data_IF_054746285769
#
_entry.id   IF_054746285769
#
_cell.length_a   1.000
_cell.length_b   1.000
_cell.length_c   1.000
_cell.angle_alpha   90.00
_cell.angle_beta   90.00
_cell.angle_gamma   90.00
#
_symmetry.space_group_name_H-M   'P 1'
#
loop_
_entity.id
_entity.type
_entity.pdbx_description
1 polymer ?
#
# COMPACT_ATOMS: atom_id res chain seq x y z
N UNK A 1 -3.15 -26.25 36.09
CA UNK A 1 -3.49 -25.25 34.99
C UNK A 1 -2.07 -25.11 34.34
N UNK A 2 -2.13 -25.33 33.10
CA UNK A 2 -0.79 -25.96 32.68
C UNK A 2 -1.08 -24.68 31.39
N UNK A 3 0.32 -23.88 31.36
CA UNK A 3 -0.06 -22.54 30.61
C UNK A 3 0.95 -23.26 29.32
N UNK A 4 0.15 -23.39 28.19
CA UNK A 4 1.34 -23.07 27.00
C UNK A 4 1.94 -22.16 26.56
N UNK A 5 3.15 -22.10 26.24
CA UNK A 5 3.75 -20.93 25.49
C UNK A 5 2.99 -20.70 23.94
N UNK A 6 2.24 -19.57 23.86
CA UNK A 6 1.75 -19.35 22.64
C UNK A 6 2.88 -18.45 21.89
N UNK A 7 3.36 -19.62 20.82
CA UNK A 7 4.10 -18.37 19.82
C UNK A 7 3.49 -18.33 18.54
N UNK A 8 3.16 -17.54 17.89
CA UNK A 8 2.47 -17.61 16.15
C UNK A 8 3.60 -17.23 15.16
N UNK A 9 3.47 -18.50 14.99
CA UNK A 9 4.00 -18.72 13.26
C UNK A 9 3.30 -17.70 12.24
N UNK A 10 4.05 -17.22 11.59
CA UNK A 10 3.54 -16.31 10.66
C UNK A 10 3.44 -17.51 9.28
N UNK A 11 2.06 -17.51 8.85
CA UNK A 11 1.45 -17.93 8.09
C UNK A 11 1.28 -16.99 6.72
N UNK A 12 1.72 -17.69 6.26
CA UNK A 12 1.90 -16.73 4.15
C UNK A 12 0.14 -17.05 4.28
N UNK A 13 -0.02 -15.46 4.21
CA UNK A 13 -1.36 -15.34 3.60
C UNK A 13 -1.87 -15.48 2.12
N UNK A 14 -2.91 -16.39 2.27
CA UNK A 14 -3.60 -16.46 0.76
C UNK A 14 -4.08 -15.30 0.15
N UNK A 15 -2.80 -14.94 -0.54
CA UNK A 15 -2.89 -13.54 -0.80
C UNK A 15 -4.04 -13.63 -2.45
N UNK A 16 -4.22 -14.25 -2.88
CA UNK A 16 -5.13 -15.22 -3.48
C UNK A 16 -6.68 -14.50 -4.53
N UNK A 17 -7.24 -13.82 -2.90
CA UNK A 17 -8.56 -13.98 -2.94
C UNK A 17 -8.93 -12.69 -3.62
N UNK A 18 -8.04 -11.77 -2.80
CA UNK A 18 -8.39 -10.40 -2.86
C UNK A 18 -8.36 -9.55 -4.34
N UNK A 19 -7.36 -10.57 -4.83
CA UNK A 19 -7.10 -9.65 -6.26
C UNK A 19 -8.28 -10.75 -7.08
N UNK A 20 -9.32 -11.47 -6.92
CA UNK A 20 -10.13 -11.94 -7.87
C UNK A 20 -11.16 -10.97 -7.45
N UNK A 21 -11.06 -10.53 -7.00
CA UNK A 21 -12.21 -9.25 -6.87
C UNK A 21 -11.75 -8.45 -7.33
N UNK A 22 -11.17 -7.30 -7.44
CA UNK A 22 -10.35 -6.59 -8.12
C UNK A 22 -10.02 -6.88 -9.35
N UNK A 23 -10.07 -7.57 -10.06
CA UNK A 23 -9.95 -8.14 -11.69
C UNK A 23 -11.22 -8.16 -11.81
N UNK A 24 -12.52 -8.88 -11.13
CA UNK A 24 -14.23 -8.94 -11.56
C UNK A 24 -14.71 -7.48 -11.59
N UNK A 25 -14.25 -6.53 -10.85
CA UNK A 25 -14.79 -5.06 -10.63
C UNK A 25 -14.24 -4.23 -11.80
N UNK A 26 -12.93 -4.67 -12.29
CA UNK A 26 -12.39 -4.07 -13.27
C UNK A 26 -12.68 -4.36 -14.50
N UNK A 27 -13.10 -5.45 -14.96
CA UNK A 27 -13.86 -6.52 -16.30
C UNK A 27 -15.47 -5.65 -15.81
N UNK A 28 -15.75 -5.66 -14.61
CA UNK A 28 -17.14 -5.53 -14.61
C UNK A 28 -17.46 -3.75 -15.19
N UNK A 29 -16.60 -3.00 -14.65
CA UNK A 29 -16.44 -1.57 -14.85
C UNK A 29 -15.98 -1.10 -16.36
N UNK A 30 -15.25 -2.24 -17.45
CA UNK A 30 -14.95 -2.64 -18.66
C UNK A 30 -16.21 -2.75 -19.52
N UNK A 31 -16.97 -3.57 -19.04
CA UNK A 31 -18.29 -3.80 -19.82
C UNK A 31 -19.36 -2.59 -19.62
N UNK A 32 -19.86 -1.82 -18.56
CA UNK A 32 -20.35 -1.23 -18.03
C UNK A 32 -20.17 0.67 -18.66
N UNK A 33 -18.93 0.35 -18.89
CA UNK A 33 -18.48 2.02 -19.39
C UNK A 33 -18.88 1.83 -21.34
N UNK A 34 -18.63 0.85 -21.57
CA UNK A 34 -19.06 0.79 -22.79
C UNK A 34 -20.07 1.55 -23.85
N UNK A 35 -19.97 2.55 -24.21
CA UNK A 35 -21.08 3.37 -24.91
C UNK A 35 -22.13 2.69 -25.77
N UNK A 36 -21.76 1.55 -26.40
CA UNK A 36 -22.71 0.79 -27.15
C UNK A 36 -23.81 0.33 -26.19
N UNK A 37 -23.17 0.06 -24.81
CA UNK A 37 -24.34 -0.48 -24.26
C UNK A 37 -25.37 0.10 -22.97
N UNK A 38 -24.57 0.99 -22.71
CA UNK A 38 -25.42 2.16 -21.58
C UNK A 38 -25.11 3.47 -22.13
N UNK A 39 -26.90 3.80 -22.15
CA UNK A 39 -26.78 5.74 -22.02
C UNK A 39 -25.80 6.10 -21.33
N UNK A 40 -25.16 7.42 -21.92
CA UNK A 40 -24.46 8.52 -20.99
C UNK A 40 -24.78 8.74 -20.00
N UNK A 41 -26.27 9.33 -19.80
CA UNK A 41 -26.81 9.72 -18.57
C UNK A 41 -26.85 8.95 -17.69
N UNK A 42 -26.32 7.37 -17.83
CA UNK A 42 -26.64 6.63 -17.07
C UNK A 42 -25.60 5.63 -16.12
N UNK A 43 -24.26 6.23 -17.66
CA UNK A 43 -23.49 5.31 -16.94
C UNK A 43 -22.26 5.52 -15.79
N UNK A 44 -22.24 6.83 -15.25
CA UNK A 44 -21.86 7.19 -13.61
C UNK A 44 -22.76 6.48 -12.95
N UNK A 45 -23.88 6.31 -12.74
CA UNK A 45 -24.57 5.91 -11.68
C UNK A 45 -24.38 4.17 -11.78
N UNK A 46 -24.51 3.11 -12.77
CA UNK A 46 -24.02 2.21 -12.93
C UNK A 46 -22.52 1.78 -12.09
N UNK A 47 -21.37 2.33 -12.30
CA UNK A 47 -19.87 2.70 -11.82
C UNK A 47 -20.53 3.11 -10.64
N UNK A 48 -20.87 3.98 -10.16
CA UNK A 48 -21.17 3.48 -8.96
C UNK A 48 -21.67 2.30 -8.07
N UNK A 49 -23.08 2.16 -8.74
CA UNK A 49 -23.49 0.83 -8.15
C UNK A 49 -22.69 -0.12 -8.27
N UNK A 50 -22.01 -0.46 -9.17
CA UNK A 50 -20.51 -1.28 -9.00
C UNK A 50 -20.31 -1.12 -8.09
N UNK A 51 -19.91 -0.23 -7.51
CA UNK A 51 -18.76 0.03 -6.25
C UNK A 51 -19.69 -0.51 -5.11
N UNK A 52 -20.83 -0.17 -5.20
CA UNK A 52 -21.99 -0.42 -3.61
C UNK A 52 -21.86 -2.14 -3.80
N UNK A 53 -22.22 -2.57 -4.87
CA UNK A 53 -22.25 -3.94 -4.60
C UNK A 53 -20.75 -4.82 -4.30
N UNK A 54 -19.92 -4.12 -5.34
CA UNK A 54 -18.52 -4.63 -4.37
C UNK A 54 -18.35 -4.12 -2.74
N UNK A 55 -18.46 -3.22 -2.12
CA UNK A 55 -18.82 -2.99 -0.97
C UNK A 55 -19.84 -4.13 -0.41
N UNK A 56 -20.91 -4.68 -0.56
CA UNK A 56 -21.54 -5.18 0.06
C UNK A 56 -21.12 -6.58 -0.17
N UNK A 57 -20.81 -7.31 -1.43
CA UNK A 57 -20.00 -8.32 -1.01
C UNK A 57 -18.77 -8.43 -0.19
N UNK A 58 -18.12 -7.13 -0.11
CA UNK A 58 -17.05 -7.12 1.17
C UNK A 58 -17.57 -7.45 2.63
N UNK A 59 -18.78 -6.97 2.57
CA UNK A 59 -19.48 -7.00 4.13
C UNK A 59 -20.14 -7.96 4.39
N UNK A 60 -20.54 -9.03 3.87
CA UNK A 60 -21.27 -10.35 3.89
C UNK A 60 -19.64 -11.32 3.94
N UNK A 61 -18.66 -11.13 2.88
CA UNK A 61 -17.56 -11.78 3.52
C UNK A 61 -16.45 -11.92 4.86
N UNK A 62 -16.65 -10.46 5.15
CA UNK A 62 -15.88 -9.79 6.54
C UNK A 62 -16.74 -10.65 7.59
N UNK A 63 -17.81 -11.00 7.65
CA UNK A 63 -18.58 -12.06 8.35
C UNK A 63 -17.60 -13.50 8.24
N UNK A 64 -17.98 -13.98 7.64
CA UNK A 64 -16.94 -15.58 7.71
C UNK A 64 -15.61 -15.24 7.96
N UNK A 65 -14.79 -14.02 8.49
CA UNK A 65 -13.32 -14.17 8.77
C UNK A 65 -13.33 -13.78 10.48
N UNK A 66 -12.27 -15.23 10.91
CA UNK A 66 -12.40 -14.77 12.54
C UNK A 66 -11.54 -13.84 12.82
N UNK A 67 -11.96 -13.15 13.92
CA UNK A 67 -10.66 -12.27 14.39
C UNK A 67 -9.69 -12.24 14.49
N UNK A 68 -8.77 -11.73 14.20
CA UNK A 68 -7.20 -11.60 15.00
C UNK A 68 -6.80 -12.18 16.29
N UNK A 69 -6.02 -12.96 16.22
CA UNK A 69 -5.92 -14.22 17.41
C UNK A 69 -4.95 -12.93 18.75
N UNK A 70 -3.95 -12.21 17.81
CA UNK A 70 -3.46 -11.25 19.01
C UNK A 70 -4.42 -10.17 19.57
N UNK A 71 -5.61 -9.70 18.65
CA UNK A 71 -6.90 -8.65 19.13
C UNK A 71 -7.21 -9.37 20.63
N UNK A 72 -7.70 -10.18 20.23
CA UNK A 72 -8.45 -11.26 20.81
C UNK A 72 -7.58 -11.33 22.32
N UNK A 73 -6.05 -11.83 22.66
CA UNK A 73 -5.37 -11.87 23.44
C UNK A 73 -5.28 -10.55 24.36
N UNK A 74 -4.30 -9.21 23.37
CA UNK A 74 -5.34 -8.06 23.87
C UNK A 74 -5.93 -7.37 24.62
N UNK A 75 -7.59 -8.36 24.45
CA UNK A 75 -8.70 -8.06 24.93
C UNK A 75 -9.02 -8.75 26.02
N UNK A 76 -7.95 -9.83 26.64
CA UNK A 76 -8.11 -10.98 27.65
C UNK A 76 -8.95 -11.90 27.14
N UNK A 77 -9.49 -12.42 25.96
CA UNK A 77 -9.95 -13.26 25.26
C UNK A 77 -9.41 -14.52 24.84
N UNK A 78 -8.40 -14.94 25.72
CA UNK A 78 -7.27 -16.01 25.80
C UNK A 78 -8.32 -17.58 25.12
N UNK A 79 -9.14 -17.64 25.43
CA UNK A 79 -9.68 -18.91 25.01
C UNK A 79 -10.42 -18.91 23.45
N UNK A 80 -10.77 -17.76 23.17
CA UNK A 80 -10.96 -17.75 21.98
C UNK A 80 -9.75 -17.85 20.86
N UNK A 81 -9.07 -16.80 21.38
CA UNK A 81 -7.65 -17.33 20.61
C UNK A 81 -6.83 -18.74 20.79
N UNK A 82 -6.90 -18.84 21.73
CA UNK A 82 -6.30 -20.36 21.59
C UNK A 82 -6.94 -21.32 20.44
N UNK A 83 -8.07 -21.22 20.47
CA UNK A 83 -9.49 -21.80 19.93
C UNK A 83 -8.67 -21.59 18.20
N UNK A 84 -8.72 -19.95 17.74
CA UNK A 84 -8.91 -20.14 16.48
C UNK A 84 -7.15 -20.25 16.21
N UNK A 85 -6.15 -19.99 16.81
CA UNK A 85 -5.44 -20.57 16.70
C UNK A 85 -4.86 -22.06 16.29
N UNK A 86 -5.65 -23.28 17.32
CA UNK A 86 -5.93 -24.30 17.09
C UNK A 86 -6.35 -24.83 16.00
N UNK A 87 -7.04 -24.01 15.73
CA UNK A 87 -8.31 -24.66 14.20
C UNK A 87 -7.10 -24.36 12.89
N UNK A 88 -6.41 -23.68 13.00
CA UNK A 88 -5.22 -23.03 12.00
C UNK A 88 -4.18 -24.07 11.88
N UNK A 89 -3.74 -24.44 13.25
CA UNK A 89 -2.74 -25.38 13.32
C UNK A 89 -3.46 -26.36 13.13
N UNK A 90 -4.08 -26.88 12.59
CA UNK A 90 -5.20 -28.32 12.38
C UNK A 90 -5.57 -28.60 11.05
N UNK A 91 -6.06 -27.37 10.76
CA UNK A 91 -6.42 -27.19 9.05
C UNK A 91 -4.41 -26.94 8.51
N UNK A 92 -3.55 -26.59 9.15
CA UNK A 92 -2.04 -26.75 7.90
C UNK A 92 -1.67 -28.07 8.51
N UNK A 93 -1.72 -28.75 9.48
CA UNK A 93 -1.24 -30.12 9.58
C UNK A 93 -2.11 -31.07 8.79
N UNK A 94 -3.16 -30.81 8.24
CA UNK A 94 -3.49 -31.36 7.63
C UNK A 94 -3.13 -31.70 6.07
N UNK A 95 -2.91 -30.11 5.65
CA UNK A 95 -2.80 -30.03 4.22
C UNK A 95 -1.05 -30.09 4.28
N UNK A 96 -0.17 -30.05 4.95
CA UNK A 96 1.17 -29.98 4.96
C UNK A 96 2.26 -31.52 5.08
N UNK A 97 1.58 -32.16 5.46
CA UNK A 97 1.39 -32.99 6.34
C UNK A 97 2.87 -33.10 6.88
N UNK A 98 3.53 -31.85 7.12
CA UNK A 98 5.16 -31.68 8.27
C UNK A 98 4.47 -31.26 9.83
N UNK A 99 5.49 -31.74 10.71
CA UNK A 99 5.04 -31.34 11.90
C UNK A 99 5.23 -29.47 11.83
N UNK A 100 4.36 -28.91 12.78
CA UNK A 100 4.59 -27.33 13.07
C UNK A 100 5.29 -27.04 13.83
N UNK A 101 6.55 -26.18 13.50
CA UNK A 101 7.65 -25.85 14.39
C UNK A 101 6.98 -25.39 15.85
N UNK A 102 7.78 -25.69 16.82
CA UNK A 102 7.67 -25.01 18.00
C UNK A 102 7.84 -24.09 17.62
N UNK A 103 6.96 -23.08 18.60
CA UNK A 103 7.06 -21.77 18.86
C UNK A 103 7.86 -20.52 19.59
N UNK A 104 8.79 -19.92 18.81
CA UNK A 104 10.33 -19.48 19.91
C UNK A 104 9.51 -18.51 20.48
N UNK A 105 9.61 -18.91 21.65
CA UNK A 105 9.79 -17.54 22.78
C UNK A 105 8.08 -17.32 23.03
N UNK A 106 7.93 -16.77 24.35
CA UNK A 106 6.57 -16.55 24.82
C UNK A 106 7.12 -15.29 25.44
N UNK A 107 5.55 -14.14 24.81
CA UNK A 107 5.82 -12.71 26.01
C UNK A 107 4.80 -12.86 26.15
N UNK A 108 4.82 -12.44 27.45
CA UNK A 108 3.44 -12.17 29.11
C UNK A 108 3.09 -10.26 28.40
N UNK A 109 2.21 -10.66 27.79
CA UNK A 109 1.01 -8.96 27.82
C UNK A 109 0.44 -8.69 29.11
N UNK A 110 0.25 -7.62 29.23
CA UNK A 110 -0.06 -7.06 29.90
C UNK A 110 -1.75 -6.11 29.60
N UNK A 111 -2.63 -7.09 29.51
CA UNK A 111 -3.93 -6.47 29.39
C UNK A 111 -4.58 -4.98 29.76
N UNK A 112 -4.01 -4.25 29.11
CA UNK A 112 -4.30 -2.61 29.20
C UNK A 112 -5.40 -2.81 28.32
N UNK A 113 -6.56 -1.40 29.83
CA UNK A 113 -7.79 -1.25 28.80
C UNK A 113 -7.44 -0.03 27.75
N UNK A 114 -6.86 0.60 27.69
CA UNK A 114 -6.52 1.97 26.92
C UNK A 114 -5.15 2.66 27.08
N UNK A 115 -4.73 2.81 25.99
CA UNK A 115 -3.84 3.57 25.06
C UNK A 115 -3.47 4.93 25.23
N UNK A 116 -3.01 5.84 25.87
CA UNK A 116 -3.15 7.47 25.78
C UNK A 116 -2.72 8.11 24.68
N UNK A 117 -3.31 8.64 24.15
CA UNK A 117 -2.52 9.58 22.69
C UNK A 117 -1.28 9.79 23.03
N UNK A 118 -0.50 10.43 24.41
CA UNK A 118 0.72 10.73 24.92
C UNK A 118 1.33 9.91 25.09
N UNK A 119 0.91 7.84 25.11
CA UNK A 119 1.76 7.30 25.12
C UNK A 119 2.38 7.02 23.50
N UNK A 120 1.17 7.17 22.28
CA UNK A 120 1.52 6.95 21.22
C UNK A 120 2.49 8.02 20.77
N UNK A 121 2.02 9.45 21.24
CA UNK A 121 2.93 10.40 20.36
C UNK A 121 4.33 10.48 21.28
N UNK A 122 4.40 9.82 22.48
CA UNK A 122 5.98 9.54 22.77
C UNK A 122 6.67 7.88 22.54
N UNK A 123 6.01 7.21 21.87
CA UNK A 123 6.42 6.19 21.09
C UNK A 123 6.82 6.66 19.79
N UNK A 124 6.35 7.54 19.32
CA UNK A 124 6.19 7.71 17.94
C UNK A 124 7.68 8.33 17.93
N UNK A 125 7.49 9.62 18.58
CA UNK A 125 8.74 11.17 18.64
C UNK A 125 9.89 10.83 19.42
N UNK A 126 9.53 9.83 20.61
CA UNK A 126 10.81 10.14 21.69
C UNK A 126 11.25 8.37 21.43
N UNK A 127 10.51 7.43 21.31
CA UNK A 127 11.37 5.93 21.51
C UNK A 127 11.46 5.63 20.10
N UNK A 128 10.81 5.57 19.44
CA UNK A 128 10.69 5.18 17.64
C UNK A 128 11.28 6.06 16.73
N UNK A 129 11.97 7.38 16.45
CA UNK A 129 12.18 8.49 15.97
C UNK A 129 12.45 8.12 14.25
N UNK A 130 12.64 7.18 14.26
CA UNK A 130 14.29 6.78 12.92
C UNK A 130 12.43 5.89 12.34
N UNK A 131 11.89 4.80 13.24
CA UNK A 131 10.53 4.38 12.23
C UNK A 131 9.60 5.23 11.96
N UNK A 132 9.38 5.86 12.92
CA UNK A 132 8.60 7.27 12.38
C UNK A 132 8.64 8.41 11.10
N UNK A 133 9.81 8.58 11.26
CA UNK A 133 10.79 9.32 9.87
C UNK A 133 10.23 8.40 8.78
N UNK A 134 11.10 6.92 8.85
CA UNK A 134 10.90 5.59 7.95
C UNK A 134 9.29 6.08 7.37
N UNK A 135 8.56 5.46 8.07
CA UNK A 135 7.08 5.44 7.85
C UNK A 135 6.26 6.45 6.93
N UNK A 136 6.96 7.90 7.48
CA UNK A 136 6.46 9.25 7.45
C UNK A 136 7.03 9.52 5.78
N UNK A 137 8.37 9.62 5.48
CA UNK A 137 8.64 9.37 4.30
C UNK A 137 8.26 8.72 3.50
N UNK A 138 7.88 7.17 3.60
CA UNK A 138 7.57 6.11 2.72
C UNK A 138 6.03 6.59 2.36
N UNK A 139 5.00 6.90 3.26
CA UNK A 139 3.80 7.22 3.03
C UNK A 139 3.73 8.61 2.37
N UNK A 140 4.41 9.79 2.87
CA UNK A 140 4.07 11.01 1.97
C UNK A 140 4.75 11.01 0.18
N UNK A 141 6.13 10.36 0.21
CA UNK A 141 6.59 10.02 -1.40
C UNK A 141 5.74 9.67 -2.18
N UNK A 142 5.00 8.61 -1.65
CA UNK A 142 4.14 6.95 -2.54
C UNK A 142 2.77 8.00 -2.79
N UNK A 143 2.36 9.18 -1.23
CA UNK A 143 1.18 9.22 -1.74
C UNK A 143 0.83 10.75 -2.59
N UNK A 144 1.79 11.31 -2.49
CA UNK A 144 2.52 12.14 -3.04
C UNK A 144 2.54 12.42 -4.59
N UNK A 145 3.63 11.09 -5.32
CA UNK A 145 4.08 10.74 -6.76
C UNK A 145 2.74 9.93 -7.20
N UNK A 146 2.09 9.23 -6.13
CA UNK A 146 0.98 8.33 -6.60
C UNK A 146 -0.18 9.16 -7.14
N UNK A 147 -0.92 9.79 -6.41
CA UNK A 147 -1.62 10.93 -6.98
C UNK A 147 -1.32 11.98 -7.46
N UNK A 148 -0.58 12.52 -7.44
CA UNK A 148 0.24 13.89 -8.55
C UNK A 148 -0.24 13.26 -10.08
N UNK A 149 0.54 12.00 -10.49
CA UNK A 149 0.36 11.07 -11.57
C UNK A 149 -0.69 10.92 -11.97
N UNK A 150 -1.21 10.26 -10.94
CA UNK A 150 -2.38 9.49 -11.52
C UNK A 150 -3.75 10.38 -11.83
N UNK A 151 -3.98 11.43 -11.07
CA UNK A 151 -5.04 12.14 -11.02
C UNK A 151 -4.72 13.21 -12.01
N UNK A 152 -3.37 13.85 -12.34
CA UNK A 152 -3.43 15.02 -13.62
C UNK A 152 -3.04 14.14 -15.00
N UNK A 153 -2.77 12.53 -14.74
CA UNK A 153 -2.51 12.09 -15.83
C UNK A 153 -3.64 12.68 -16.97
N UNK A 154 -4.91 12.44 -17.08
CA UNK A 154 -5.73 12.86 -18.23
C UNK A 154 -5.89 14.71 -18.44
N UNK A 155 -5.40 15.44 -17.64
CA UNK A 155 -5.46 16.83 -17.92
C UNK A 155 -3.78 17.07 -18.90
N UNK A 156 -3.28 16.61 -18.51
CA UNK A 156 -2.04 16.05 -19.23
C UNK A 156 -1.81 15.50 -20.71
N UNK A 157 -2.42 14.61 -20.79
CA UNK A 157 -3.03 14.15 -22.08
C UNK A 157 -3.62 15.55 -22.94
N UNK A 158 -4.79 15.82 -22.48
CA UNK A 158 -5.79 16.60 -23.06
C UNK A 158 -5.14 17.96 -23.36
N UNK A 159 -4.27 18.14 -22.44
CA UNK A 159 -3.18 19.92 -22.22
C UNK A 159 -2.48 19.93 -23.68
N UNK A 160 -1.22 18.90 -23.32
CA UNK A 160 0.20 18.93 -23.99
C UNK A 160 -0.23 17.95 -24.99
N UNK A 161 -0.95 17.10 -25.25
CA UNK A 161 -0.88 16.27 -26.27
C UNK A 161 -2.19 16.08 -27.44
N UNK A 162 -3.14 16.92 -27.10
CA UNK A 162 -4.52 16.94 -27.88
C UNK A 162 -5.32 15.80 -27.74
N UNK A 163 -5.18 15.41 -26.79
CA UNK A 163 -5.87 13.80 -26.69
C UNK A 163 -7.27 14.12 -26.11
N UNK A 164 -8.35 14.06 -26.97
CA UNK A 164 -9.65 13.81 -26.77
C UNK A 164 -10.08 13.38 -25.31
N UNK A 165 -11.03 14.30 -24.23
CA UNK A 165 -11.33 13.30 -23.11
C UNK A 165 -12.20 11.84 -22.91
N UNK A 166 -13.06 12.08 -24.50
CA UNK A 166 -13.04 10.60 -24.84
C UNK A 166 -12.76 9.59 -24.96
N UNK A 167 -11.28 9.72 -25.04
CA UNK A 167 -10.30 8.69 -25.46
C UNK A 167 -9.12 8.90 -24.54
N UNK A 168 -8.84 9.99 -23.55
CA UNK A 168 -7.81 9.69 -21.87
C UNK A 168 -8.59 8.42 -21.54
N UNK A 169 -9.58 7.99 -20.94
CA UNK A 169 -9.94 6.24 -20.23
C UNK A 169 -8.81 5.21 -21.17
N UNK A 170 -8.61 5.17 -22.26
CA UNK A 170 -7.95 4.46 -23.36
C UNK A 170 -6.78 4.29 -22.73
N UNK A 171 -6.05 5.52 -22.72
CA UNK A 171 -4.40 6.17 -22.15
C UNK A 171 -4.44 5.50 -20.90
N UNK A 172 -5.31 5.70 -19.84
CA UNK A 172 -5.32 5.28 -18.74
C UNK A 172 -4.79 3.47 -18.61
N UNK A 173 -5.93 2.89 -19.40
CA UNK A 173 -5.82 1.54 -19.18
C UNK A 173 -4.33 0.76 -19.50
N UNK A 174 -3.34 1.18 -19.83
CA UNK A 174 -1.76 0.68 -19.93
C UNK A 174 -1.72 1.10 -18.47
N UNK A 175 -1.44 2.47 -17.91
CA UNK A 175 -1.25 2.52 -16.62
C UNK A 175 -1.74 1.89 -15.59
N UNK A 176 -3.40 1.21 -15.48
CA UNK A 176 -3.95 0.52 -14.84
C UNK A 176 -3.49 -0.55 -14.84
N UNK A 177 -2.85 -1.39 -15.90
CA UNK A 177 -2.74 -2.55 -15.90
C UNK A 177 -1.59 -2.92 -15.45
N UNK A 178 -0.17 -1.97 -15.79
CA UNK A 178 0.93 -2.09 -14.93
C UNK A 178 0.82 -1.93 -13.41
N UNK A 179 0.00 -0.94 -13.06
CA UNK A 179 -0.61 -0.73 -11.30
C UNK A 179 -0.87 -2.38 -10.86
N UNK A 180 -1.49 -2.85 -11.76
CA UNK A 180 -2.37 -4.30 -11.62
C UNK A 180 -1.33 -5.65 -10.95
N UNK A 181 -0.39 -5.43 -12.42
CA UNK A 181 0.71 -6.30 -12.82
C UNK A 181 1.72 -6.13 -11.61
N UNK A 182 2.19 -5.30 -11.43
CA UNK A 182 3.39 -4.66 -10.54
C UNK A 182 3.20 -5.40 -9.34
N UNK A 183 2.21 -5.45 -8.10
CA UNK A 183 2.11 -6.21 -7.15
C UNK A 183 2.67 -7.97 -7.66
N UNK A 184 1.50 -8.27 -8.71
CA UNK A 184 1.30 -9.43 -8.54
C UNK A 184 2.34 -10.15 -9.03
N UNK A 185 2.99 -9.64 -9.69
CA UNK A 185 4.67 -9.99 -10.36
C UNK A 185 5.65 -9.73 -9.32
N UNK A 186 5.40 -8.52 -8.67
CA UNK A 186 6.91 -8.11 -7.90
C UNK A 186 6.59 -8.51 -6.56
N UNK A 187 5.23 -9.18 -5.99
CA UNK A 187 5.08 -9.20 -4.32
C UNK A 187 6.14 -10.20 -4.13
N UNK A 188 5.78 -11.34 -4.67
CA UNK A 188 6.63 -12.86 -4.13
C UNK A 188 8.27 -12.22 -4.26
N UNK A 189 8.97 -11.19 -4.48
CA UNK A 189 9.84 -10.94 -4.36
C UNK A 189 10.80 -10.16 -3.66
N UNK A 190 9.72 -9.54 -2.53
CA UNK A 190 9.62 -9.05 -1.17
C UNK A 190 9.96 -9.94 0.00
N UNK A 191 9.65 -11.51 -0.29
CA UNK A 191 9.74 -12.59 0.36
C UNK A 191 10.54 -13.34 0.23
N UNK A 192 11.31 -13.14 -0.92
CA UNK A 192 12.97 -13.92 -1.21
C UNK A 192 13.95 -13.30 -1.49
N UNK A 193 13.85 -11.69 -2.09
CA UNK A 193 14.76 -10.96 -1.81
C UNK A 193 15.52 -9.80 -0.52
N UNK A 194 14.20 -9.97 -0.04
CA UNK A 194 14.02 -9.16 1.05
C UNK A 194 13.48 -7.64 1.35
N UNK A 195 12.36 -7.50 2.13
CA UNK A 195 11.93 -6.19 1.76
C UNK A 195 12.97 -4.98 1.87
N UNK A 196 13.27 -5.09 2.71
CA UNK A 196 14.37 -3.71 2.75
C UNK A 196 15.25 -3.35 1.04
N UNK A 197 15.56 -4.08 0.68
CA UNK A 197 16.33 -3.85 -0.35
C UNK A 197 15.26 -3.84 -1.80
N UNK A 198 14.18 -4.58 -1.58
CA UNK A 198 13.29 -4.23 -2.53
C UNK A 198 12.26 -2.52 -2.63
N UNK A 199 11.47 -2.92 -1.67
CA UNK A 199 11.36 -1.24 -1.04
C UNK A 199 12.53 0.28 -1.38
N UNK A 200 13.92 -0.50 -1.48
CA UNK A 200 14.90 0.91 -1.67
C UNK A 200 14.88 0.93 -2.80
N UNK A 201 14.75 -0.40 -3.52
CA UNK A 201 14.99 -0.58 -5.00
C UNK A 201 14.03 -0.48 -5.77
N UNK A 202 13.19 -0.18 -5.38
CA UNK A 202 11.66 0.22 -6.22
C UNK A 202 11.25 1.36 -6.12
N UNK A 203 10.89 1.96 -5.02
CA UNK A 203 11.52 3.80 -4.37
C UNK A 203 12.64 4.45 -5.77
N UNK A 204 13.68 3.57 -5.55
CA UNK A 204 14.86 4.33 -6.22
C UNK A 204 14.60 4.46 -7.68
N UNK A 205 14.21 2.99 -8.56
CA UNK A 205 14.01 2.68 -9.85
C UNK A 205 12.60 3.92 -10.03
N UNK A 206 11.21 3.85 -9.61
CA UNK A 206 10.12 4.77 -9.64
C UNK A 206 10.67 5.79 -9.73
N UNK A 207 11.93 6.92 -9.40
CA UNK A 207 12.28 8.20 -8.80
C UNK A 207 12.87 8.28 -10.34
N UNK A 208 14.14 7.02 -10.76
CA UNK A 208 14.91 7.61 -11.77
C UNK A 208 14.38 7.16 -13.26
N UNK A 209 13.20 6.52 -13.21
CA UNK A 209 11.98 6.56 -14.42
C UNK A 209 11.35 7.43 -14.26
N UNK A 210 10.45 8.37 -13.18
CA UNK A 210 10.30 9.27 -13.58
C UNK A 210 10.83 10.90 -14.10
N UNK A 211 12.47 10.72 -13.77
CA UNK A 211 13.06 11.96 -13.54
C UNK A 211 13.28 11.58 -15.83
N UNK A 212 13.65 10.47 -15.79
CA UNK A 212 13.63 10.39 -17.08
C UNK A 212 12.54 10.19 -18.09
N UNK A 213 11.31 10.12 -17.56
CA UNK A 213 10.26 10.58 -18.31
C UNK A 213 9.72 12.09 -18.33
N UNK A 214 10.24 13.00 -17.18
CA UNK A 214 10.14 14.02 -17.01
C UNK A 214 11.41 14.87 -18.19
N UNK A 215 12.29 13.90 -18.75
CA UNK A 215 13.17 15.07 -19.20
C UNK A 215 12.79 14.80 -21.09
N UNK A 216 12.59 13.44 -21.24
CA UNK A 216 11.60 13.34 -22.77
C UNK A 216 10.23 13.83 -22.68
N UNK A 217 9.85 14.57 -21.78
CA UNK A 217 8.32 15.21 -21.64
C UNK A 217 8.64 16.50 -21.90
N UNK A 218 9.64 17.35 -20.76
CA UNK A 218 10.43 18.43 -21.56
C UNK A 218 10.85 18.55 -22.66
N UNK A 219 11.51 17.98 -23.14
CA UNK A 219 12.60 17.40 -24.35
C UNK A 219 11.38 18.06 -25.43
N UNK A 220 9.79 17.46 -25.39
CA UNK A 220 9.02 17.02 -26.24
C UNK A 220 9.35 16.21 -27.40
N UNK A 221 10.27 14.96 -27.16
CA UNK A 221 10.81 13.98 -27.82
C UNK A 221 10.01 12.33 -27.29
N UNK A 222 8.43 12.79 -26.65
CA UNK A 222 7.89 11.76 -26.58
C UNK A 222 6.60 11.72 -26.63
N UNK A 223 6.05 10.44 -27.52
CA UNK A 223 4.74 10.64 -28.06
C UNK A 223 3.60 10.28 -27.06
N UNK A 224 2.48 10.55 -27.24
CA UNK A 224 1.14 9.87 -26.14
C UNK A 224 1.20 8.43 -26.13
N UNK A 225 1.79 7.52 -26.92
CA UNK A 225 2.07 5.93 -26.58
C UNK A 225 3.64 5.93 -25.73
N UNK A 226 4.47 6.94 -25.92
CA UNK A 226 6.03 6.53 -25.01
C UNK A 226 5.11 7.15 -23.89
N UNK A 227 4.99 8.48 -23.95
CA UNK A 227 4.51 9.02 -22.22
C UNK A 227 3.53 7.63 -21.68
N UNK A 228 2.46 7.07 -22.37
CA UNK A 228 2.00 5.74 -21.60
C UNK A 228 2.80 4.93 -21.46
N UNK A 229 3.84 4.08 -22.09
CA UNK A 229 4.67 3.62 -22.10
C UNK A 229 5.66 3.72 -20.97
N UNK A 230 5.83 5.20 -20.68
CA UNK A 230 7.00 5.25 -19.35
C UNK A 230 5.74 4.95 -18.16
N UNK A 231 4.69 5.87 -18.03
CA UNK A 231 3.96 5.76 -16.76
C UNK A 231 3.77 4.40 -16.73
N UNK A 232 3.58 3.42 -17.40
CA UNK A 232 2.90 2.35 -17.47
C UNK A 232 4.36 1.14 -16.67
N UNK A 233 5.42 2.04 -17.02
CA UNK A 233 6.24 1.01 -16.71
C UNK A 233 6.70 1.57 -14.87
N UNK A 234 6.15 2.81 -14.87
CA UNK A 234 6.40 3.57 -13.68
C UNK A 234 5.63 2.59 -12.38
N UNK A 235 4.29 2.50 -12.83
CA UNK A 235 3.07 2.27 -12.20
C UNK A 235 3.35 1.06 -11.93
N UNK A 236 4.00 0.11 -12.46
CA UNK A 236 4.49 -1.44 -12.70
C UNK A 236 5.28 -1.76 -11.51
N UNK A 237 6.61 -0.63 -11.20
CA UNK A 237 7.27 -0.72 -9.92
C UNK A 237 6.54 -0.02 -8.83
N UNK A 238 6.17 1.32 -9.11
CA UNK A 238 5.97 1.95 -7.67
C UNK A 238 4.54 1.20 -7.43
N UNK A 239 3.47 0.52 -7.39
CA UNK A 239 2.30 -0.19 -7.08
C UNK A 239 2.92 -1.29 -5.91
N UNK A 240 3.90 -1.98 -6.43
CA UNK A 240 5.26 -3.13 -5.69
C UNK A 240 5.34 -2.17 -4.12
N UNK A 241 5.92 -1.12 -4.52
CA UNK A 241 6.36 -0.27 -3.31
C UNK A 241 5.69 0.39 -2.44
N UNK A 242 4.62 1.19 -3.16
CA UNK A 242 3.48 0.97 -2.42
C UNK A 242 2.77 -0.07 -1.43
N UNK A 243 2.39 -0.69 -1.57
CA UNK A 243 1.93 -1.89 -1.16
C UNK A 243 2.58 -2.43 0.04
N UNK A 244 3.93 -2.39 -0.33
CA UNK A 244 5.23 -3.12 0.91
C UNK A 244 5.92 -1.88 1.76
N UNK A 245 5.25 -0.55 1.62
CA UNK A 245 5.17 0.76 2.51
C UNK A 245 4.37 0.66 3.51
N UNK A 246 3.25 0.53 3.21
CA UNK A 246 1.83 0.45 4.08
C UNK A 246 1.98 -0.79 4.75
N UNK A 247 2.46 -1.88 4.67
CA UNK A 247 3.05 -2.93 5.13
C UNK A 247 3.94 -3.34 6.44
N UNK A 248 5.27 -2.43 6.04
CA UNK A 248 6.38 -1.67 6.68
C UNK A 248 5.68 -0.79 8.08
N UNK A 249 5.03 0.05 7.50
CA UNK A 249 4.39 0.44 8.41
C UNK A 249 3.78 0.01 9.85
N UNK A 250 2.98 -1.17 8.94
CA UNK A 250 2.27 -2.13 10.35
C UNK A 250 3.21 -2.87 10.58
N UNK A 251 4.24 -3.12 10.50
CA UNK A 251 5.26 -4.00 11.09
C UNK A 251 5.89 -3.47 12.13
N UNK A 252 6.43 -2.18 11.26
CA UNK A 252 7.80 -1.47 12.22
C UNK A 252 7.10 -0.69 14.26
N UNK A 253 5.93 -1.04 14.12
CA UNK A 253 5.19 -0.18 15.48
C UNK A 253 4.71 -1.55 16.16
N UNK A 254 4.65 -0.98 17.03
CA UNK A 254 3.96 -1.92 18.07
C UNK A 254 2.76 -1.94 18.37
N UNK A 255 1.66 -3.35 18.58
CA UNK A 255 0.30 -3.85 18.34
C UNK A 255 -0.73 -2.82 18.84
N UNK A 256 -0.23 -2.08 19.66
CA UNK A 256 -1.11 -1.36 20.59
C UNK A 256 -1.39 0.40 20.20
N UNK A 257 -0.06 0.72 19.42
CA UNK A 257 0.08 2.12 18.65
C UNK A 257 0.15 1.97 17.50
N UNK A 258 0.21 0.94 16.78
CA UNK A 258 0.06 0.48 14.79
C UNK A 258 -1.03 1.31 14.48
N UNK A 259 -2.59 0.76 15.19
CA UNK A 259 -3.65 1.58 14.55
C UNK A 259 -3.39 3.19 14.18
N UNK A 260 -3.20 3.82 15.44
CA UNK A 260 -3.09 4.86 15.64
C UNK A 260 -2.03 5.77 14.93
N UNK A 261 -0.81 4.99 14.60
CA UNK A 261 0.35 5.48 13.51
C UNK A 261 -0.09 5.09 12.46
N UNK A 262 -0.48 4.31 11.79
CA UNK A 262 -0.90 3.80 10.77
C UNK A 262 -1.56 4.61 10.14
N UNK A 263 -3.30 5.01 10.93
CA UNK A 263 -4.26 6.60 10.59
C UNK A 263 -3.15 7.64 10.18
N UNK A 264 -2.15 8.30 11.27
CA UNK A 264 -1.82 9.29 11.22
C UNK A 264 -0.88 9.52 10.20
N UNK A 265 0.07 8.40 9.87
CA UNK A 265 0.64 8.56 8.54
C UNK A 265 -0.01 8.31 6.95
N UNK A 266 -1.23 7.74 7.12
CA UNK A 266 -2.10 7.95 6.35
C UNK A 266 -2.48 8.95 5.66
N UNK A 267 -3.08 9.91 7.35
CA UNK A 267 -4.03 11.23 7.23
C UNK A 267 -2.98 12.33 6.50
N UNK A 268 -1.84 12.35 6.55
CA UNK A 268 -0.59 13.06 6.59
C UNK A 268 0.11 12.75 4.77
N UNK A 269 0.02 11.62 4.56
CA UNK A 269 0.06 10.93 3.22
C UNK A 269 -1.13 11.61 2.51
N UNK A 270 -2.36 11.57 2.64
CA UNK A 270 -3.62 11.97 2.19
C UNK A 270 -3.98 13.37 2.13
N UNK A 271 -3.11 14.41 3.24
CA UNK A 271 -2.98 15.37 3.10
C UNK A 271 -1.70 16.22 1.88
N UNK A 272 -0.90 15.28 1.71
CA UNK A 272 0.22 15.60 1.09
C UNK A 272 0.20 15.11 -0.25
N UNK A 273 -0.53 14.14 -0.55
CA UNK A 273 -0.61 13.12 -1.63
C UNK A 273 -2.18 13.27 -2.15
N UNK A 274 -2.98 13.58 -1.63
CA UNK A 274 -4.43 13.56 -2.04
C UNK A 274 -5.15 15.07 -2.12
N UNK A 275 -4.45 16.09 -1.85
CA UNK A 275 -4.74 17.06 -1.81
C UNK A 275 -3.63 18.51 -2.08
N UNK A 276 -2.48 17.98 -1.84
CA UNK A 276 -1.26 18.91 -1.83
C UNK A 276 -1.15 18.47 -3.46
N UNK A 277 -0.56 17.21 -3.64
CA UNK A 277 -0.21 16.77 -5.29
C UNK A 277 -0.88 17.29 -6.14
N UNK A 278 -2.60 17.01 -6.12
CA UNK A 278 -3.06 17.48 -7.35
C UNK A 278 -3.37 18.86 -7.81
N UNK A 279 -3.75 19.60 -6.53
CA UNK A 279 -3.99 20.92 -6.86
C UNK A 279 -2.50 21.86 -6.85
N UNK A 280 -1.06 21.44 -6.67
CA UNK A 280 0.29 21.68 -7.09
C UNK A 280 0.09 21.81 -8.74
N UNK A 281 0.07 20.26 -9.09
CA UNK A 281 0.01 19.62 -10.46
C UNK A 281 -0.92 20.39 -11.76
N UNK A 282 -1.74 20.37 -11.11
CA UNK A 282 -3.35 21.42 -11.61
C UNK A 282 -3.07 22.32 -11.80
N UNK A 283 -1.73 23.30 -11.22
CA UNK A 283 -1.64 24.30 -10.92
C UNK A 283 -0.62 24.84 -12.26
N UNK A 284 0.39 23.71 -12.17
CA UNK A 284 1.62 23.88 -13.13
C UNK A 284 1.13 23.36 -14.25
N UNK A 285 -0.02 22.23 -14.86
CA UNK A 285 -0.53 22.34 -16.01
C UNK A 285 -1.38 23.50 -16.68
N UNK A 286 -1.98 24.19 -15.58
CA UNK A 286 -2.42 25.49 -15.99
C UNK A 286 -2.35 26.58 -16.82
N UNK A 287 -0.56 26.30 -16.35
CA UNK A 287 0.40 27.13 -16.73
C UNK A 287 0.75 27.14 -18.08
N UNK A 288 0.25 25.73 -18.84
CA UNK A 288 0.54 25.35 -20.06
C UNK A 288 2.52 25.35 -20.65
N UNK A 289 3.27 25.15 -19.67
CA UNK A 289 4.43 24.91 -19.61
C UNK A 289 4.81 23.34 -19.33
N UNK A 290 5.70 22.66 -20.32
CA UNK A 290 6.04 21.51 -19.99
C UNK A 290 7.24 21.53 -18.90
N UNK A 291 7.89 22.93 -19.22
CA UNK A 291 9.47 22.81 -17.85
C UNK A 291 8.68 22.85 -16.64
N UNK A 292 7.65 23.55 -16.26
CA UNK A 292 6.74 23.52 -14.70
C UNK A 292 6.07 22.08 -14.17
N UNK A 293 5.64 21.56 -15.64
CA UNK A 293 5.19 20.05 -15.12
C UNK A 293 6.91 19.31 -15.23
N UNK A 294 7.80 19.69 -15.49
CA UNK A 294 9.14 18.70 -15.47
C UNK A 294 9.43 18.84 -14.01
N UNK A 295 9.67 20.08 -13.62
CA UNK A 295 10.05 20.52 -12.32
C UNK A 295 8.59 19.56 -10.76
N UNK A 296 7.71 19.67 -11.41
CA UNK A 296 6.68 18.96 -10.63
C UNK A 296 7.17 17.48 -10.37
N UNK A 297 7.18 16.60 -12.11
CA UNK A 297 7.88 15.48 -11.63
C UNK A 297 9.14 15.38 -10.89
N UNK A 298 9.75 16.41 -11.40
CA UNK A 298 11.47 15.77 -10.10
C UNK A 298 11.12 16.44 -8.58
N UNK A 299 10.64 17.00 -8.62
CA UNK A 299 9.30 17.33 -6.85
C UNK A 299 9.53 15.72 -6.73
N UNK A 300 8.30 15.15 -7.30
CA UNK A 300 7.93 13.59 -7.24
C UNK A 300 8.94 12.50 -7.22
N UNK A 301 9.98 13.13 -8.03
CA UNK A 301 11.29 11.91 -8.10
C UNK A 301 12.07 11.97 -6.70
N UNK A 302 12.30 12.92 -6.40
CA UNK A 302 13.18 13.50 -5.38
C UNK A 302 12.47 13.06 -4.05
N UNK A 303 10.81 12.62 -3.96
CA UNK A 303 10.47 12.42 -2.49
C UNK A 303 10.48 11.04 -2.82
N UNK A 304 10.23 10.74 -4.07
CA UNK A 304 10.79 8.99 -4.15
C UNK A 304 12.10 8.18 -3.92
N UNK A 305 13.17 9.22 -4.38
CA UNK A 305 14.54 8.48 -4.30
C UNK A 305 15.27 8.94 -2.34
N UNK A 306 14.15 10.61 -1.82
CA UNK A 306 14.47 10.02 -0.61
C UNK A 306 13.58 9.07 -0.06
N UNK A 307 12.82 8.43 -0.18
CA UNK A 307 11.97 7.21 0.43
C UNK A 307 13.34 6.22 0.49
N UNK A 308 13.95 5.68 -0.99
CA UNK A 308 14.41 4.78 -1.33
C UNK A 308 15.77 5.03 -0.52
N UNK A 309 16.67 6.15 -0.10
CA UNK A 309 17.86 6.34 0.67
C UNK A 309 17.18 6.37 2.20
N UNK A 310 16.12 6.55 2.62
CA UNK A 310 15.68 6.69 3.79
C UNK A 310 15.39 5.00 4.18
N UNK A 311 15.24 4.07 3.65
CA UNK A 311 14.76 2.98 3.54
C UNK A 311 16.00 2.06 3.26
N UNK A 312 17.18 2.37 2.27
CA UNK A 312 18.00 2.01 2.47
C UNK A 312 19.42 2.09 3.97
N UNK A 313 18.89 3.21 4.68
CA UNK A 313 19.55 3.86 6.04
C UNK A 313 18.77 2.95 7.25
N UNK A 314 17.55 3.81 6.99
CA UNK A 314 16.58 3.34 8.15
C UNK A 314 15.66 1.94 8.44
N UNK A 315 15.87 1.39 7.06
CA UNK A 315 14.45 -0.26 7.29
C UNK A 315 15.17 -0.86 7.81
N UNK A 316 14.42 -1.52 8.54
CA UNK A 316 15.00 -2.37 9.83
C UNK A 316 14.56 -3.71 8.71
N UNK A 317 15.30 -5.00 8.79
CA UNK A 317 15.09 -6.39 8.02
C UNK A 317 14.09 -6.62 8.77
N UNK A 318 12.58 -6.67 8.65
CA UNK A 318 11.76 -7.22 8.50
C UNK A 318 11.26 -8.85 8.96
N UNK A 319 12.07 -8.75 7.44
CA UNK A 319 11.02 -10.39 6.70
C UNK A 319 11.39 -11.80 7.43
N UNK A 320 10.61 -12.47 7.75
CA UNK A 320 10.95 -13.68 8.36
C UNK A 320 10.89 -13.55 10.11
N UNK A 321 11.31 -12.47 10.80
CA UNK A 321 11.27 -12.51 11.97
C UNK A 321 10.07 -12.24 12.63
N UNK A 322 9.61 -12.65 14.15
CA UNK A 322 8.11 -12.49 14.37
C UNK A 322 7.84 -11.09 14.84
N UNK A 323 7.09 -10.33 14.73
CA UNK A 323 6.56 -9.11 14.55
C UNK A 323 7.10 -8.49 16.22
N UNK A 324 6.77 -9.47 17.24
CA UNK A 324 7.50 -8.97 18.78
C UNK A 324 8.76 -8.95 18.93
N UNK A 325 9.44 -9.32 17.93
CA UNK A 325 11.13 -9.49 18.08
C UNK A 325 11.47 -8.16 17.79
N UNK A 326 10.31 -7.45 16.33
CA UNK A 326 10.98 -6.09 15.79
C UNK A 326 10.58 -4.79 16.40
N UNK A 327 9.47 -5.28 17.16
CA UNK A 327 8.19 -4.20 17.95
C UNK A 327 8.06 -5.23 18.96
N UNK A 328 8.80 -4.94 20.42
CA UNK A 328 8.40 -5.34 21.74
C UNK A 328 6.94 -4.63 21.78
N UNK A 329 6.04 -5.12 22.00
CA UNK A 329 4.53 -4.81 22.77
C UNK A 329 4.92 -3.79 23.93
N UNK A 330 4.30 -2.08 23.70
CA UNK A 330 4.32 -1.71 25.00
C UNK A 330 3.79 -2.30 26.57
N UNK A 331 2.88 -3.33 26.35
CA UNK A 331 2.59 -4.07 27.37
C UNK A 331 3.78 -5.19 27.75
N UNK A 332 4.74 -5.58 27.32
CA UNK A 332 5.36 -6.31 27.24
C UNK A 332 5.89 -6.42 28.64
N UNK A 333 5.73 -7.05 29.74
CA UNK A 333 6.45 -6.88 31.10
C UNK A 333 7.68 -7.64 31.11
N UNK A 334 8.23 -5.96 32.05
CA UNK A 334 9.99 -6.54 31.87
C UNK A 334 10.36 -7.80 33.11
#
# INVERSE_FOLDING_TARGET
MNRRRIGIASSRPTFRSVWIGASLGAVGSFVLLNNRLVSPGFGWRFAHAIGAILGLIILILRKNVPESPRWLMLRGQEQEAERIVTDIERAVRQRSKKPLQEPKGSIRITVRKFTPLSDVWRTMIRDHPKRSLLGMVLMVGQSFFYNAVFFTYGLVLSTFFGVNSRRVPLHILPLALGNFFGPLLLGRFFDSIGRKKMIAGTYGLTGLLLIGSAVMFRDNDVSVFGQAAWFTAIFFVASSAASSAYLTVSEIFPLEVRAIAISLFYSIGTLAGGVAAPSIFAHLIASNSREHLFWGYILGAALMIAGAITEAVLGVKAERQSLESISTPLQAAA
#
